data_IF_266931681892
#
_entry.id   IF_266931681892
#
_cell.length_a   1.000
_cell.length_b   1.000
_cell.length_c   1.000
_cell.angle_alpha   90.00
_cell.angle_beta   90.00
_cell.angle_gamma   90.00
#
_symmetry.space_group_name_H-M   'P 1'
#
loop_
_entity.id
_entity.type
_entity.pdbx_description
1 polymer ?
#
# COMPACT_ATOMS: atom_id res chain seq x y z
N UNK A 1 -6.44 -5.13 15.55
CA UNK A 1 -5.21 -5.55 15.51
C UNK A 1 -3.84 -5.95 16.84
N UNK A 2 -3.78 -6.82 16.38
CA UNK A 2 -2.22 -7.94 17.64
C UNK A 2 -1.30 -7.41 17.15
N UNK A 3 -0.39 -7.94 18.09
CA UNK A 3 1.48 -8.15 17.84
C UNK A 3 2.17 -6.78 17.48
N UNK A 4 2.22 -5.64 18.25
CA UNK A 4 2.76 -4.31 18.51
C UNK A 4 4.14 -4.18 18.88
N UNK A 5 5.04 -5.40 19.20
CA UNK A 5 6.44 -6.11 19.65
C UNK A 5 7.04 -5.66 18.28
N UNK A 6 6.61 -4.95 17.36
CA UNK A 6 7.75 -4.27 16.41
C UNK A 6 6.82 -2.91 15.64
N UNK A 7 6.26 -2.06 16.60
CA UNK A 7 5.94 -1.06 16.17
C UNK A 7 6.83 0.59 16.72
N UNK A 8 6.84 1.16 15.39
CA UNK A 8 7.39 2.23 15.23
C UNK A 8 7.16 3.43 15.32
N UNK A 9 7.32 4.52 15.20
CA UNK A 9 7.01 5.89 14.76
C UNK A 9 7.58 6.04 13.25
N UNK A 10 6.54 6.31 12.77
CA UNK A 10 6.86 6.23 10.78
C UNK A 10 5.35 7.28 10.49
N UNK A 11 5.21 6.90 9.13
CA UNK A 11 4.38 7.66 8.22
C UNK A 11 3.52 6.63 8.20
N UNK A 12 2.21 7.08 8.60
CA UNK A 12 0.68 6.80 8.21
C UNK A 12 0.86 5.99 6.97
N UNK A 13 0.89 6.50 5.97
CA UNK A 13 0.70 6.52 4.24
C UNK A 13 1.36 5.30 3.76
N UNK A 14 2.81 4.97 4.52
CA UNK A 14 3.17 3.59 4.33
C UNK A 14 2.34 2.16 4.69
N UNK A 15 1.65 2.66 6.03
CA UNK A 15 0.94 1.50 6.24
C UNK A 15 -0.19 1.51 5.57
N UNK A 16 -0.84 2.25 5.18
CA UNK A 16 -2.08 2.52 4.37
C UNK A 16 -1.52 1.88 2.85
N UNK A 17 -0.35 2.44 2.73
CA UNK A 17 -0.35 1.39 1.02
C UNK A 17 -0.36 0.27 1.00
N UNK A 18 0.65 -0.18 2.10
CA UNK A 18 0.97 -1.61 2.30
C UNK A 18 -0.68 -2.60 2.80
N UNK A 19 -1.78 -1.68 3.41
CA UNK A 19 -2.72 -2.58 3.58
C UNK A 19 -3.55 -2.48 2.28
N UNK A 20 -3.60 -1.42 1.27
CA UNK A 20 -3.89 -1.22 0.35
C UNK A 20 -3.74 -2.53 -0.62
N UNK A 21 -2.31 -2.36 -0.84
CA UNK A 21 -1.49 -3.50 -1.47
C UNK A 21 -1.81 -4.84 -1.41
N UNK A 22 -1.76 -5.07 0.22
CA UNK A 22 -2.32 -6.24 0.30
C UNK A 22 -3.87 -6.94 0.11
N UNK A 23 -5.15 -5.87 0.10
CA UNK A 23 -6.54 -6.11 -0.43
C UNK A 23 -6.11 -6.58 -2.04
N UNK A 24 -5.22 -5.63 -2.87
CA UNK A 24 -4.91 -6.29 -4.24
C UNK A 24 -4.57 -7.26 -4.54
N UNK A 25 -3.11 -7.89 -3.51
CA UNK A 25 -3.10 -8.86 -3.87
C UNK A 25 -3.99 -10.49 -3.67
N UNK A 26 -4.71 -9.64 -2.62
CA UNK A 26 -6.10 -10.67 -1.78
C UNK A 26 -6.90 -10.63 -3.04
N UNK A 27 -6.82 -10.04 -4.40
CA UNK A 27 -8.10 -9.95 -4.96
C UNK A 27 -9.31 -9.24 -4.96
N UNK A 28 -9.27 -8.30 -3.60
CA UNK A 28 -9.95 -7.04 -3.24
C UNK A 28 -10.38 -6.07 -3.64
N UNK A 29 -9.76 -5.82 -4.65
CA UNK A 29 -9.72 -4.48 -5.61
C UNK A 29 -11.23 -3.24 -5.07
N UNK A 30 -12.05 -3.66 -4.88
CA UNK A 30 -13.19 -2.67 -4.51
C UNK A 30 -12.89 -2.27 -2.68
N UNK A 31 -12.84 -3.62 -1.91
CA UNK A 31 -11.99 -3.40 -0.94
C UNK A 31 -11.18 -2.46 -0.93
N UNK A 32 -9.90 -2.44 -1.32
CA UNK A 32 -8.50 -2.08 -1.73
C UNK A 32 -9.07 -0.35 -1.66
N UNK A 33 -9.82 0.20 -2.83
CA UNK A 33 -10.06 1.34 -2.91
C UNK A 33 -11.40 2.11 -1.77
N UNK A 34 -12.26 1.11 -1.22
CA UNK A 34 -13.24 1.64 -0.46
C UNK A 34 -12.10 1.92 0.93
N UNK A 35 -10.96 1.45 1.45
CA UNK A 35 -10.23 1.58 2.79
C UNK A 35 -9.32 2.53 2.18
N UNK A 36 -8.80 2.91 1.29
CA UNK A 36 -7.99 3.80 0.78
C UNK A 36 -8.72 5.57 1.02
N UNK A 37 -10.14 5.23 0.30
CA UNK A 37 -10.94 6.41 0.50
C UNK A 37 -11.71 6.68 1.84
N UNK A 38 -12.12 5.92 2.51
CA UNK A 38 -11.98 6.34 3.99
C UNK A 38 -11.13 6.38 4.53
N UNK A 39 -9.78 5.78 4.29
CA UNK A 39 -8.47 6.33 5.30
C UNK A 39 -8.44 8.02 5.20
N UNK A 40 -8.38 8.09 4.12
CA UNK A 40 -8.00 9.50 3.60
C UNK A 40 -9.37 11.11 4.07
N UNK A 41 -10.69 10.63 3.71
CA UNK A 41 -11.44 10.93 4.40
C UNK A 41 -11.46 11.27 5.79
N UNK A 42 -11.22 10.34 6.18
CA UNK A 42 -11.09 10.30 7.86
C UNK A 42 -9.86 10.79 8.56
N UNK A 43 -8.76 10.78 7.94
CA UNK A 43 -7.88 11.55 8.35
C UNK A 43 -7.57 12.82 7.88
N UNK A 44 -8.21 13.42 6.93
CA UNK A 44 -7.88 14.84 5.87
C UNK A 44 -6.73 14.71 5.01
N UNK A 45 -6.35 13.09 4.63
CA UNK A 45 -4.97 13.12 4.07
C UNK A 45 -5.27 13.22 2.19
N UNK A 46 -4.58 13.72 1.95
CA UNK A 46 -4.59 13.66 0.31
C UNK A 46 -4.30 12.43 -0.37
N UNK A 47 -5.28 11.28 -1.30
CA UNK A 47 -4.78 10.59 -1.65
C UNK A 47 -3.73 10.42 -2.56
N UNK A 48 -3.44 11.46 -3.22
CA UNK A 48 -1.76 11.35 -4.03
C UNK A 48 -0.91 11.46 -3.24
N UNK A 49 -0.72 11.47 -1.69
CA UNK A 49 0.10 11.54 -0.53
C UNK A 49 0.54 10.34 -0.57
N UNK A 50 -0.16 9.62 -0.25
CA UNK A 50 -0.28 7.82 -0.23
C UNK A 50 0.02 7.22 -1.04
N UNK A 51 -0.25 7.60 -2.16
CA UNK A 51 -0.12 6.87 -3.86
C UNK A 51 1.35 7.49 -4.20
N UNK A 52 2.07 8.07 -3.43
CA UNK A 52 3.57 7.85 -3.38
C UNK A 52 4.60 6.98 -2.91
N UNK A 53 3.40 6.38 -1.82
CA UNK A 53 4.15 5.50 -0.88
C UNK A 53 4.01 4.14 -1.91
N UNK A 54 3.04 3.97 -2.54
CA UNK A 54 2.78 2.45 -3.20
C UNK A 54 4.22 2.15 -4.16
N UNK A 55 5.04 2.62 -4.60
CA UNK A 55 6.13 1.73 -5.34
C UNK A 55 6.83 1.57 -4.31
N UNK A 56 7.51 2.60 -3.47
CA UNK A 56 8.20 2.51 -2.29
C UNK A 56 7.77 1.09 -1.74
N UNK A 57 6.40 1.02 -0.97
CA UNK A 57 5.85 -0.65 -0.51
C UNK A 57 5.94 -1.95 -1.53
N UNK A 58 5.68 -1.55 -3.11
CA UNK A 58 5.55 -2.79 -3.79
C UNK A 58 6.87 -3.11 -3.78
N UNK A 59 7.83 -2.04 -4.11
CA UNK A 59 9.59 -2.62 -4.07
C UNK A 59 10.28 -3.41 -2.66
N UNK A 60 9.47 -2.99 -1.74
CA UNK A 60 9.63 -3.47 -0.31
C UNK A 60 9.41 -4.86 -0.20
N UNK A 61 7.88 -4.96 -0.48
CA UNK A 61 6.90 -6.24 -1.00
C UNK A 61 7.83 -7.82 -1.57
N UNK A 62 8.26 -6.82 -2.99
CA UNK A 62 8.68 -7.78 -4.00
C UNK A 62 10.17 -8.75 -3.48
N UNK A 63 10.64 -8.27 -2.11
CA UNK A 63 11.53 -9.39 -1.72
C UNK A 63 11.46 -9.96 -0.55
N UNK A 64 9.99 -9.99 -0.40
CA UNK A 64 9.77 -11.09 0.61
C UNK A 64 9.16 -12.34 0.52
N UNK A 65 9.70 -13.00 -0.70
CA UNK A 65 9.75 -14.23 -2.25
C UNK A 65 8.68 -14.83 -1.86
N UNK A 66 7.46 -14.19 -2.04
CA UNK A 66 6.49 -14.82 -2.98
C UNK A 66 7.01 -14.26 -4.73
N UNK A 67 7.36 -15.33 -5.04
CA UNK A 67 7.39 -14.92 -7.41
C UNK A 67 6.63 -14.71 -7.60
N UNK A 68 5.14 -15.29 -7.45
CA UNK A 68 3.76 -15.36 -8.19
C UNK A 68 3.80 -13.39 -7.85
N UNK A 69 3.62 -13.01 -6.74
CA UNK A 69 3.50 -11.19 -6.53
C UNK A 69 4.43 -10.86 -6.93
N UNK A 70 5.44 -11.38 -6.95
CA UNK A 70 6.91 -10.33 -7.37
C UNK A 70 6.51 -9.47 -8.80
N UNK A 71 6.02 -10.36 -9.97
CA UNK A 71 5.53 -10.08 -11.14
C UNK A 71 4.68 -9.35 -10.97
N UNK A 72 3.77 -9.20 -10.28
CA UNK A 72 2.78 -7.98 -9.90
C UNK A 72 3.04 -6.92 -9.43
N UNK A 73 3.52 -6.87 -8.30
CA UNK A 73 4.82 -5.59 -7.58
C UNK A 73 5.75 -4.95 -8.74
N UNK A 74 6.26 -5.58 -9.28
CA UNK A 74 6.96 -4.97 -10.52
C UNK A 74 6.55 -3.63 -11.26
N UNK A 75 5.47 -4.51 -11.63
CA UNK A 75 3.82 -3.74 -12.35
C UNK A 75 3.71 -2.06 -12.04
N UNK A 76 3.70 -2.57 -10.65
CA UNK A 76 2.87 -1.45 -9.52
C UNK A 76 4.72 -0.27 -9.47
N UNK A 77 5.86 -0.66 -9.08
CA UNK A 77 6.99 -0.10 -8.96
C UNK A 77 7.20 1.12 -10.23
N UNK A 78 6.79 0.87 -11.49
CA UNK A 78 7.24 1.40 -12.82
C UNK A 78 5.92 2.26 -12.92
N UNK A 79 4.88 2.33 -12.57
CA UNK A 79 3.36 3.43 -12.87
C UNK A 79 4.13 4.74 -11.49
N UNK A 80 4.86 4.92 -12.06
CA UNK A 80 4.79 6.85 -11.30
C UNK A 80 5.14 7.75 -12.59
N UNK A 81 3.41 7.82 -13.05
CA UNK A 81 2.93 9.03 -13.28
C UNK A 81 1.76 9.31 -12.91
N UNK A 82 1.29 10.00 -11.69
CA UNK A 82 0.18 10.42 -11.22
C UNK A 82 0.13 11.96 -11.37
N UNK A 83 -0.27 12.22 -12.48
CA UNK A 83 -0.64 13.79 -12.68
C UNK A 83 -1.48 14.34 -11.85
#
# INVERSE_FOLDING_TARGET
VIDWSHATQGNASADVARTYLLFWLNGDIDGANKYLDLFCKKSDTARQYVQKWMPIVAASQSVKGNEKEREFLLSWVDVVDYE
#
